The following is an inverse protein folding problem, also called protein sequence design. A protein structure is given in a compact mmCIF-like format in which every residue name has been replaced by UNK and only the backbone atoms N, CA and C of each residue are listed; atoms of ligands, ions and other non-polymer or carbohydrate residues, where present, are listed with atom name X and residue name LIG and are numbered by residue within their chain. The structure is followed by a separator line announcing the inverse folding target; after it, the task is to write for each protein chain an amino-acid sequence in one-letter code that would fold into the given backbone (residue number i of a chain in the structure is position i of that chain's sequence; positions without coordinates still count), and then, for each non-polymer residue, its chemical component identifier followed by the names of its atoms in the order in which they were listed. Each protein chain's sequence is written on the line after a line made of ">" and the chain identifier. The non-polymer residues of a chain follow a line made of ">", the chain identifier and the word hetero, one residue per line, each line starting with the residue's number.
data_IF_739723868104
#
_entry.id   IF_739723868104
#
_cell.length_a   1.000
_cell.length_b   1.000
_cell.length_c   1.000
_cell.angle_alpha   90.00
_cell.angle_beta   90.00
_cell.angle_gamma   90.00
#
_symmetry.space_group_name_H-M   'P 1'
#
loop_
_entity.id
_entity.type
_entity.pdbx_description
1 polymer ?
#
# COMPACT_ATOMS: atom_id res chain seq x y z
N UNK A 1 8.71 -11.25 -9.87
CA UNK A 1 8.45 -10.86 -8.33
C UNK A 1 9.54 -10.71 -7.32
N UNK A 2 10.50 -11.55 -7.32
CA UNK A 2 11.63 -11.84 -6.22
C UNK A 2 12.82 -10.70 -6.57
N UNK A 3 13.02 -10.51 -8.28
CA UNK A 3 14.00 -9.70 -8.86
C UNK A 3 13.42 -8.17 -8.60
N UNK A 4 12.33 -8.05 -7.99
CA UNK A 4 11.97 -6.85 -8.14
C UNK A 4 11.79 -6.07 -6.90
N UNK A 5 11.37 -6.89 -5.25
CA UNK A 5 11.80 -7.02 -4.04
C UNK A 5 13.25 -6.86 -3.99
N UNK A 6 14.14 -7.27 -4.37
CA UNK A 6 15.62 -7.29 -4.30
C UNK A 6 15.81 -5.61 -4.76
N UNK A 7 15.41 -4.87 -5.04
CA UNK A 7 15.53 -3.90 -5.31
C UNK A 7 14.83 -2.87 -4.48
N UNK A 8 13.87 -3.08 -3.81
CA UNK A 8 13.09 -2.14 -2.82
C UNK A 8 13.86 -1.99 -1.61
N UNK A 9 13.78 -0.59 -1.22
CA UNK A 9 14.22 -0.25 0.15
C UNK A 9 13.97 -1.51 1.15
N UNK A 10 14.27 -1.96 1.92
CA UNK A 10 13.51 -2.95 3.23
C UNK A 10 12.73 -2.29 4.34
N UNK A 11 13.41 -1.14 4.66
CA UNK A 11 12.52 -0.06 5.47
C UNK A 11 11.19 0.79 4.88
N UNK A 12 10.96 0.41 3.85
CA UNK A 12 9.80 0.96 3.23
C UNK A 12 8.62 0.71 3.38
N UNK A 13 7.76 1.10 4.12
CA UNK A 13 6.22 1.00 4.86
C UNK A 13 5.50 0.31 3.33
N UNK A 14 4.80 -1.02 3.77
CA UNK A 14 4.43 -1.62 2.99
C UNK A 14 3.21 -2.16 3.55
N UNK A 15 2.04 -1.45 2.08
CA UNK A 15 0.22 -1.98 2.50
C UNK A 15 -0.20 -3.06 1.55
N UNK A 16 -1.45 -3.38 2.04
CA UNK A 16 -1.98 -4.51 1.52
C UNK A 16 -3.03 -4.44 0.55
N UNK A 17 -2.81 -4.09 -0.57
CA UNK A 17 -4.29 -3.47 -1.39
C UNK A 17 -4.87 -5.27 -1.85
N UNK A 18 -6.21 -4.90 -1.05
CA UNK A 18 -7.11 -6.28 -1.29
C UNK A 18 -8.44 -5.62 -0.96
N UNK A 19 -9.23 -6.67 -1.59
CA UNK A 19 -10.97 -6.56 -1.05
C UNK A 19 -10.71 -7.16 0.78
N UNK A 20 -11.85 -6.80 1.24
CA UNK A 20 -12.29 -7.61 2.23
C UNK A 20 -12.30 -9.05 2.33
N UNK A 21 -11.52 -9.97 3.31
CA UNK A 21 -11.62 -11.47 2.79
C UNK A 21 -9.98 -12.33 3.71
N UNK A 22 -10.12 -13.37 3.14
CA UNK A 22 -8.75 -14.22 3.23
C UNK A 22 -7.82 -13.88 2.02
N UNK A 23 -6.59 -14.03 1.99
CA UNK A 23 -5.69 -13.52 0.99
C UNK A 23 -4.90 -14.99 0.70
N UNK A 24 -5.01 -15.00 -0.39
CA UNK A 24 -4.67 -16.64 -0.85
C UNK A 24 -3.51 -16.86 -1.45
N UNK A 25 -2.93 -15.23 -1.89
CA UNK A 25 -1.76 -14.95 -2.85
C UNK A 25 -1.46 -13.68 -3.11
N UNK A 26 -0.09 -13.35 -3.59
CA UNK A 26 -0.11 -12.02 -4.52
C UNK A 26 0.47 -11.98 -5.32
N UNK A 27 -0.38 -11.05 -6.60
CA UNK A 27 -0.70 -10.98 -7.77
C UNK A 27 0.34 -9.61 -8.05
N UNK A 28 0.71 -8.38 -7.54
CA UNK A 28 1.99 -7.59 -7.54
C UNK A 28 2.43 -6.79 -6.82
N UNK A 29 3.61 -6.09 -6.80
CA UNK A 29 4.12 -5.59 -5.65
C UNK A 29 4.71 -4.64 -6.69
N UNK A 30 4.02 -3.09 -6.46
CA UNK A 30 4.48 -2.23 -6.83
C UNK A 30 4.70 -1.13 -5.83
N UNK A 31 5.62 -0.04 -6.17
CA UNK A 31 5.52 1.42 -5.14
C UNK A 31 4.25 2.20 -5.52
N UNK A 32 3.75 2.85 -4.24
CA UNK A 32 2.45 3.81 -4.61
C UNK A 32 2.82 4.81 -3.72
N UNK A 33 2.13 6.32 -4.16
CA UNK A 33 2.05 6.67 -3.22
C UNK A 33 0.75 7.17 -2.91
N UNK A 34 1.18 7.80 -1.11
CA UNK A 34 -0.28 7.00 -0.19
C UNK A 34 -0.86 8.27 0.69
N UNK A 35 -2.02 8.33 1.28
CA UNK A 35 -1.94 9.48 1.79
C UNK A 35 -2.88 8.21 3.28
N UNK A 36 -2.38 8.68 4.78
CA UNK A 36 -2.43 8.24 5.50
C UNK A 36 -3.53 8.46 6.52
N UNK A 37 -4.57 7.34 6.49
CA UNK A 37 -5.64 7.71 7.28
C UNK A 37 -5.65 7.76 8.48
N UNK A 38 -4.64 8.24 9.47
CA UNK A 38 -4.01 7.94 10.58
C UNK A 38 -4.94 8.75 11.37
N UNK A 39 -4.99 9.63 10.94
CA UNK A 39 -5.63 11.20 11.87
C UNK A 39 -7.06 11.48 11.90
N UNK A 40 -7.99 10.78 10.85
CA UNK A 40 -9.17 11.13 10.49
C UNK A 40 -10.31 10.50 10.61
N UNK A 41 -10.17 9.22 10.90
CA UNK A 41 -11.20 7.83 11.28
C UNK A 41 -10.98 7.47 12.77
N UNK A 42 -12.01 7.42 13.70
CA UNK A 42 -11.93 6.68 14.50
C UNK A 42 -12.10 4.94 14.42
N UNK A 43 -10.65 4.74 14.82
CA UNK A 43 -10.23 3.22 13.96
C UNK A 43 -9.94 3.43 12.87
N UNK A 44 -8.45 2.78 12.65
CA UNK A 44 -7.73 2.96 11.98
C UNK A 44 -8.78 2.36 10.47
N UNK A 45 -8.95 3.13 9.59
CA UNK A 45 -9.22 2.33 8.39
C UNK A 45 -8.24 2.59 7.28
N UNK A 46 -8.84 2.52 6.04
CA UNK A 46 -8.06 2.16 4.88
C UNK A 46 -7.09 3.56 4.32
N UNK A 47 -6.00 3.71 4.06
CA UNK A 47 -5.31 4.37 3.26
C UNK A 47 -5.71 4.30 2.27
N UNK A 48 -5.62 5.97 1.73
CA UNK A 48 -6.04 6.32 0.51
C UNK A 48 -5.14 6.45 -0.59
N UNK A 49 -5.19 7.09 -1.96
CA UNK A 49 -4.52 7.68 -2.84
C UNK A 49 -4.46 9.46 -2.57
N UNK A 50 -3.39 10.06 -2.37
CA UNK A 50 -3.37 11.26 -2.91
C UNK A 50 -4.75 11.68 -3.75
N UNK A 51 -5.41 12.35 -3.76
CA UNK A 51 -6.72 13.00 -4.70
C UNK A 51 -5.35 13.93 -5.83
N UNK A 52 -5.84 14.69 -6.99
CA UNK A 52 -5.46 15.35 -7.91
C UNK A 52 -4.62 16.45 -7.00
N UNK A 53 -3.27 16.89 -7.39
CA UNK A 53 -2.77 18.31 -7.24
C UNK A 53 -2.53 18.09 -5.62
N UNK A 54 -2.41 16.85 -5.13
CA UNK A 54 -2.02 16.80 -3.28
C UNK A 54 -0.99 16.09 -3.05
N UNK A 55 -0.17 16.36 -2.18
CA UNK A 55 1.34 15.64 -1.98
C UNK A 55 1.22 14.51 -1.35
N UNK A 56 1.78 13.53 -1.64
CA UNK A 56 1.82 12.05 -1.16
C UNK A 56 2.43 12.26 0.34
N UNK A 57 1.66 11.88 1.70
CA UNK A 57 2.43 11.44 2.79
C UNK A 57 4.02 10.71 3.21
N UNK A 58 3.59 9.62 2.13
CA UNK A 58 5.13 8.58 1.75
C UNK A 58 4.75 7.52 0.94
N UNK A 59 5.49 7.77 0.20
CA UNK A 59 5.52 6.12 -1.39
C UNK A 59 5.73 4.64 -0.38
N UNK A 60 4.97 4.14 -0.38
CA UNK A 60 5.08 2.79 0.05
C UNK A 60 5.15 1.62 -1.16
N UNK A 61 5.26 0.48 -0.67
CA UNK A 61 4.99 -0.95 -1.03
C UNK A 61 3.82 -1.12 -1.17
N UNK A 62 3.13 -1.21 -2.11
CA UNK A 62 1.95 -1.89 -2.00
C UNK A 62 1.63 -3.70 -2.78
N UNK A 63 1.17 -4.26 -2.04
CA UNK A 63 1.15 -5.71 -2.35
C UNK A 63 0.10 -6.21 -2.66
N UNK A 64 -0.40 -5.99 -4.35
CA UNK A 64 -1.82 -6.46 -4.47
C UNK A 64 -2.16 -8.10 -4.73
N UNK A 65 -3.40 -8.26 -3.71
CA UNK A 65 -3.46 -9.52 -3.29
C UNK A 65 -4.92 -10.16 -3.62
N UNK A 66 -5.08 -11.29 -4.31
CA UNK A 66 -6.40 -11.83 -4.55
C UNK A 66 -6.84 -12.64 -3.09
N UNK A 67 -7.99 -12.40 -3.11
CA UNK A 67 -9.00 -13.26 -2.26
C UNK A 67 -8.50 -14.95 -2.89
#
# INVERSE_FOLDING_TARGET
>A
MIARLEKVDPNAPVVIAGQYGGFDGVIAVDERPLKLNVNSFDGFGRHDLPAEGERPDVTGLAILVAP
#
